data_IF_307439673790
#
_entry.id   IF_307439673790
#
_cell.length_a   1.000
_cell.length_b   1.000
_cell.length_c   1.000
_cell.angle_alpha   90.00
_cell.angle_beta   90.00
_cell.angle_gamma   90.00
#
_symmetry.space_group_name_H-M   'P 1'
#
loop_
_entity.id
_entity.type
_entity.pdbx_description
1 polymer ?
#
# COMPACT_ATOMS: atom_id res chain seq x y z
N UNK A 1 27.13 -9.26 0.15
CA UNK A 1 26.19 -9.32 1.63
C UNK A 1 25.20 -8.51 1.98
N UNK A 2 25.87 -6.94 1.53
CA UNK A 2 24.92 -5.63 1.88
C UNK A 2 24.05 -5.53 1.29
N UNK A 3 23.51 -6.39 -0.14
CA UNK A 3 22.10 -6.48 -0.56
C UNK A 3 21.46 -7.29 -0.94
N UNK A 4 21.98 -8.23 -0.46
CA UNK A 4 20.64 -9.34 0.43
C UNK A 4 20.00 -8.94 1.34
N UNK A 5 20.64 -8.44 2.79
CA UNK A 5 20.26 -7.77 3.91
C UNK A 5 19.45 -6.53 3.55
N UNK A 6 20.17 -5.62 2.87
CA UNK A 6 18.77 -4.78 2.05
C UNK A 6 17.43 -5.47 1.66
N UNK A 7 17.48 -6.02 0.77
CA UNK A 7 16.43 -6.73 -0.14
C UNK A 7 15.58 -7.96 1.57
N UNK A 8 16.21 -8.57 1.82
CA UNK A 8 15.37 -8.92 3.15
C UNK A 8 14.50 -7.84 4.29
N UNK A 9 15.19 -7.11 4.47
CA UNK A 9 14.42 -5.97 5.34
C UNK A 9 13.44 -5.14 4.55
N UNK A 10 13.95 -5.02 2.93
CA UNK A 10 12.49 -4.16 2.18
C UNK A 10 11.64 -5.42 1.93
N UNK A 11 12.02 -6.70 2.05
CA UNK A 11 10.66 -7.75 1.91
C UNK A 11 9.50 -8.06 3.05
N UNK A 12 10.65 -7.66 4.16
CA UNK A 12 10.17 -8.05 5.84
C UNK A 12 9.13 -6.26 5.98
N UNK A 13 9.62 -5.07 5.43
CA UNK A 13 8.68 -4.34 6.14
C UNK A 13 7.47 -4.04 5.18
N UNK A 14 7.72 -4.54 3.21
CA UNK A 14 6.46 -4.74 3.06
C UNK A 14 5.51 -5.87 2.84
N UNK A 15 5.82 -7.07 3.51
CA UNK A 15 4.99 -7.98 4.26
C UNK A 15 4.29 -7.21 5.25
N UNK A 16 4.97 -6.61 6.44
CA UNK A 16 4.25 -6.07 7.21
C UNK A 16 3.00 -5.53 7.03
N UNK A 17 3.28 -4.51 6.12
CA UNK A 17 2.29 -3.48 5.86
C UNK A 17 1.43 -4.02 4.73
N UNK A 18 1.97 -5.21 3.94
CA UNK A 18 0.92 -6.14 3.16
C UNK A 18 0.06 -6.69 4.52
N UNK A 19 0.46 -7.07 5.47
CA UNK A 19 -0.61 -8.06 6.34
C UNK A 19 -1.67 -6.96 7.54
N UNK A 20 -1.00 -6.19 7.33
CA UNK A 20 -2.03 -4.41 8.03
C UNK A 20 -2.88 -4.45 7.25
N UNK A 21 -2.55 -3.66 5.46
CA UNK A 21 -3.39 -3.57 4.84
C UNK A 21 -4.56 -4.72 4.53
N UNK A 22 -4.18 -5.77 4.62
CA UNK A 22 -5.08 -7.08 4.15
C UNK A 22 -6.22 -7.29 5.25
N UNK A 23 -5.31 -6.97 6.58
CA UNK A 23 -6.15 -6.75 7.73
C UNK A 23 -6.97 -6.10 8.19
N UNK A 24 -7.14 -4.86 8.22
CA UNK A 24 -7.87 -3.76 8.45
C UNK A 24 -9.03 -3.83 6.81
N UNK A 25 -8.22 -4.02 5.92
CA UNK A 25 -9.49 -4.01 4.40
C UNK A 25 -10.56 -4.88 4.91
N UNK A 26 -9.84 -6.64 5.49
CA UNK A 26 -10.77 -7.92 5.64
C UNK A 26 -11.38 -7.18 7.29
N UNK A 27 -10.99 -6.69 8.17
CA UNK A 27 -11.76 -6.36 9.21
C UNK A 27 -12.62 -5.61 8.80
N UNK A 28 -12.72 -4.61 8.54
CA UNK A 28 -13.03 -3.46 8.09
C UNK A 28 -15.06 -4.08 7.42
N UNK A 29 -14.37 -4.88 6.51
CA UNK A 29 -15.30 -5.73 5.57
C UNK A 29 -16.22 -6.87 6.20
N UNK A 30 -15.58 -7.82 7.54
CA UNK A 30 -15.98 -8.34 8.27
C UNK A 30 -17.16 -7.74 9.17
N UNK A 31 -16.70 -6.46 9.96
CA UNK A 31 -17.52 -5.71 10.93
C UNK A 31 -18.80 -5.43 9.95
N UNK A 32 -18.71 -4.68 8.51
CA UNK A 32 -19.79 -3.66 7.83
C UNK A 32 -19.26 -4.78 6.45
N UNK A 33 -20.06 -5.60 5.95
CA UNK A 33 -19.90 -6.06 4.46
C UNK A 33 -20.40 -5.24 3.94
N UNK A 34 -20.31 -5.03 2.69
CA UNK A 34 -20.81 -4.09 1.48
C UNK A 34 -20.53 -4.58 0.01
N UNK A 35 -21.52 -4.46 -0.79
CA UNK A 35 -21.98 -4.95 -2.19
C UNK A 35 -21.48 -3.14 -2.50
N UNK A 36 -21.53 -2.24 -2.26
CA UNK A 36 -21.13 -0.80 -2.76
C UNK A 36 -19.60 -0.58 -3.04
N UNK A 37 -19.11 -0.18 -3.97
CA UNK A 37 -17.91 -0.27 -4.66
C UNK A 37 -17.47 1.15 -3.77
N UNK A 38 -18.30 2.36 -3.78
CA UNK A 38 -17.83 3.59 -2.94
C UNK A 38 -16.81 3.09 -1.28
N UNK A 39 -17.80 2.29 -0.94
CA UNK A 39 -17.71 2.01 0.48
C UNK A 39 -16.38 1.19 0.54
N UNK A 40 -16.14 0.05 -0.38
CA UNK A 40 -14.87 -0.83 -0.83
C UNK A 40 -13.67 -0.18 -0.89
N UNK A 41 -13.93 1.02 -1.93
CA UNK A 41 -13.21 2.16 -1.56
C UNK A 41 -12.17 2.77 -0.38
N UNK A 42 -13.53 2.98 0.14
CA UNK A 42 -13.22 4.27 1.57
C UNK A 42 -12.37 3.03 2.43
N UNK A 43 -13.24 1.66 2.74
CA UNK A 43 -12.37 0.58 3.52
C UNK A 43 -10.46 0.03 2.81
N UNK A 44 -10.46 0.43 1.42
CA UNK A 44 -9.26 0.61 0.90
C UNK A 44 -8.40 1.40 1.35
N UNK A 45 -8.74 3.04 1.23
CA UNK A 45 -7.89 3.99 1.46
C UNK A 45 -7.45 3.82 3.02
N UNK A 46 -8.70 3.51 3.78
CA UNK A 46 -8.36 3.53 5.53
C UNK A 46 -6.97 1.96 5.58
N UNK A 47 -7.35 1.01 4.73
CA UNK A 47 -6.42 -0.17 5.01
C UNK A 47 -5.01 0.75 4.45
N UNK A 48 -4.62 1.09 2.88
CA UNK A 48 -3.75 1.63 3.11
C UNK A 48 -3.03 2.51 3.55
N UNK A 49 -3.71 3.65 4.55
CA UNK A 49 -3.50 4.60 5.51
C UNK A 49 -3.14 3.44 6.52
N UNK A 50 -3.60 3.07 7.38
CA UNK A 50 -2.79 2.12 7.94
C UNK A 50 -1.51 1.05 7.78
N UNK A 51 -1.52 0.67 6.88
CA UNK A 51 0.06 0.36 6.34
C UNK A 51 0.97 1.34 6.15
N UNK A 52 0.67 2.72 5.60
CA UNK A 52 1.54 3.53 5.56
C UNK A 52 1.82 4.15 6.61
N UNK A 53 1.35 3.66 8.03
CA UNK A 53 1.25 4.67 9.51
C UNK A 53 1.98 3.38 9.85
N UNK A 54 2.02 2.41 9.78
CA UNK A 54 2.72 1.26 10.04
C UNK A 54 4.06 1.48 9.60
N UNK A 55 4.59 1.17 8.22
CA UNK A 55 5.72 1.79 7.26
C UNK A 55 6.55 2.80 7.78
N UNK A 56 5.63 3.94 8.34
CA UNK A 56 6.45 5.73 8.80
C UNK A 56 6.66 4.64 10.03
N UNK A 57 5.61 4.15 11.10
CA UNK A 57 6.55 3.64 12.92
C UNK A 57 7.58 3.17 12.53
N UNK A 58 7.94 1.91 11.91
CA UNK A 58 8.47 1.25 11.58
C UNK A 58 10.03 1.98 10.87
N UNK A 59 9.49 2.52 9.99
CA UNK A 59 11.19 3.46 9.41
C UNK A 59 11.46 4.14 10.03
N UNK A 60 10.36 5.37 11.17
CA UNK A 60 11.36 5.82 12.04
C UNK A 60 11.54 5.31 13.07
N UNK A 61 11.06 4.17 13.93
CA UNK A 61 11.96 3.45 15.32
C UNK A 61 12.97 2.62 14.63
N UNK A 62 13.00 2.11 13.42
CA UNK A 62 14.25 1.41 13.35
C UNK A 62 15.52 1.81 12.12
N UNK A 63 14.44 2.35 11.31
CA UNK A 63 15.67 2.57 9.85
C UNK A 63 16.62 3.97 10.47
N UNK A 64 15.73 4.54 11.05
CA UNK A 64 16.14 6.24 10.74
C UNK A 64 16.53 6.50 12.11
N UNK A 65 16.69 5.04 13.72
CA UNK A 65 17.30 5.86 14.73
C UNK A 65 18.92 6.34 14.75
N UNK A 66 19.23 6.00 13.47
CA UNK A 66 20.80 5.99 13.34
C UNK A 66 21.24 8.05 12.87
N UNK A 67 19.89 7.73 11.85
CA UNK A 67 20.38 9.41 11.32
C UNK A 67 19.52 10.49 12.31
N UNK A 68 19.20 10.19 13.33
CA UNK A 68 18.97 10.95 14.62
C UNK A 68 19.84 11.70 14.91
N UNK A 69 21.35 11.49 15.21
CA UNK A 69 22.35 12.17 14.79
C UNK A 69 22.77 13.21 13.99
N UNK A 70 22.06 13.05 13.24
CA UNK A 70 22.07 14.02 12.05
C UNK A 70 20.73 15.51 11.84
N UNK A 71 20.68 15.39 12.38
CA UNK A 71 19.81 16.97 12.64
C UNK A 71 20.33 18.00 11.67
N UNK A 72 19.73 17.97 10.58
CA UNK A 72 20.17 18.44 8.95
C UNK A 72 18.51 18.55 8.11
N UNK A 73 18.33 19.75 7.52
CA UNK A 73 17.32 20.38 6.47
C UNK A 73 17.13 18.86 5.59
N UNK A 74 17.65 18.31 5.17
CA UNK A 74 17.31 16.72 3.90
C UNK A 74 16.77 15.72 4.71
N UNK A 75 16.36 15.82 6.47
CA UNK A 75 15.44 14.85 6.80
C UNK A 75 14.08 15.02 6.76
N UNK A 76 13.97 16.45 6.53
CA UNK A 76 12.26 16.87 6.31
C UNK A 76 11.86 16.58 5.11
N UNK A 77 12.95 16.99 3.87
CA UNK A 77 12.92 16.33 2.60
C UNK A 77 12.27 15.01 2.64
N UNK A 78 12.89 14.23 2.80
CA UNK A 78 12.90 12.53 3.11
C UNK A 78 11.70 12.46 3.37
N UNK A 79 11.12 12.82 4.62
CA UNK A 79 9.72 12.32 4.62
C UNK A 79 8.33 13.16 4.02
N UNK A 80 8.71 14.26 3.53
CA UNK A 80 7.73 14.80 2.95
C UNK A 80 7.47 13.86 1.12
N UNK A 81 8.70 13.84 0.63
CA UNK A 81 8.76 12.74 -0.46
C UNK A 81 7.88 11.45 -0.01
N UNK A 82 8.40 10.60 1.11
CA UNK A 82 7.66 9.72 1.64
C UNK A 82 6.29 9.99 1.54
N UNK A 83 5.54 10.89 2.48
CA UNK A 83 4.06 11.12 2.24
C UNK A 83 3.53 11.84 0.96
N UNK A 84 4.08 12.45 -0.12
CA UNK A 84 3.65 12.26 -1.59
C UNK A 84 3.49 10.81 -1.94
N UNK A 85 4.59 9.76 -1.81
CA UNK A 85 4.51 8.76 -2.60
C UNK A 85 3.77 7.54 -2.00
N UNK A 86 3.21 7.74 -0.62
CA UNK A 86 2.09 7.18 -0.03
C UNK A 86 0.84 7.81 -0.57
N UNK A 87 0.75 9.22 -1.01
CA UNK A 87 -0.17 9.87 -1.25
C UNK A 87 -0.83 9.28 -2.69
N UNK A 88 0.46 9.23 -3.55
CA UNK A 88 -0.27 8.88 -4.81
C UNK A 88 -0.32 6.95 -4.86
N UNK A 89 0.29 6.52 -4.06
CA UNK A 89 0.44 4.76 -4.02
C UNK A 89 -1.70 5.07 -3.53
N UNK A 90 -2.09 5.02 -2.68
CA UNK A 90 -3.36 5.52 -2.12
C UNK A 90 -4.23 5.69 -3.25
N UNK A 91 -4.09 6.74 -4.13
CA UNK A 91 -4.94 7.19 -5.17
C UNK A 91 -4.58 6.29 -6.29
N UNK A 92 -3.35 5.54 -6.49
CA UNK A 92 -3.63 4.40 -7.83
C UNK A 92 -4.32 2.90 -7.10
N UNK A 93 -3.87 2.90 -6.07
CA UNK A 93 -4.91 1.61 -5.36
C UNK A 93 -6.08 1.63 -5.18
N UNK A 94 -6.71 3.12 -5.07
CA UNK A 94 -8.02 3.18 -4.91
C UNK A 94 -8.84 3.27 -6.24
N UNK A 95 -8.07 3.61 -7.17
CA UNK A 95 -8.42 3.83 -8.65
C UNK A 95 -8.98 2.42 -9.20
N UNK A 96 -7.47 1.29 -8.91
CA UNK A 96 -7.15 0.55 -9.71
C UNK A 96 -8.35 -1.11 -8.65
N UNK A 97 -8.95 -0.18 -7.57
CA UNK A 97 -9.71 -1.41 -6.90
C UNK A 97 -10.96 -1.35 -7.33
N UNK A 98 -11.28 0.26 -7.69
CA UNK A 98 -12.73 0.78 -7.93
C UNK A 98 -12.81 0.51 -9.18
N UNK A 99 -12.21 0.12 -10.22
CA UNK A 99 -12.22 -0.53 -11.76
C UNK A 99 -12.00 -1.87 -11.83
N UNK A 100 -11.19 -2.54 -11.03
CA UNK A 100 -11.61 -4.00 -11.11
C UNK A 100 -12.46 -5.03 -10.31
N UNK A 101 -13.03 -4.46 -8.93
CA UNK A 101 -13.81 -4.89 -7.90
C UNK A 101 -14.98 -5.28 -8.45
N UNK A 102 -15.63 -3.83 -9.16
CA UNK A 102 -17.14 -4.36 -10.04
C UNK A 102 -16.71 -4.99 -11.26
N UNK A 103 -15.94 -5.42 -11.91
CA UNK A 103 -15.61 -6.53 -12.97
C UNK A 103 -15.08 -7.74 -12.53
N UNK A 104 -14.93 -8.10 -11.69
CA UNK A 104 -14.84 -9.47 -10.79
C UNK A 104 -16.61 -10.03 -10.22
N UNK A 105 -17.09 -9.04 -9.70
CA UNK A 105 -18.33 -8.78 -9.21
C UNK A 105 -19.19 -9.47 -10.29
N UNK A 106 -18.84 -8.81 -11.42
CA UNK A 106 -19.85 -8.84 -12.43
C UNK A 106 -20.11 -10.68 -12.67
N UNK A 107 -19.52 -11.14 -12.21
CA UNK A 107 -18.96 -12.15 -13.10
C UNK A 107 -19.59 -13.67 -12.46
N UNK A 108 -19.73 -13.69 -10.67
CA UNK A 108 -20.66 -14.05 -9.99
C UNK A 108 -20.01 -15.37 -10.12
N UNK A 109 -18.81 -15.76 -10.28
CA UNK A 109 -18.06 -16.85 -9.78
C UNK A 109 -17.59 -17.23 -8.90
N UNK A 110 -17.40 -16.48 -8.00
CA UNK A 110 -16.93 -16.71 -6.48
C UNK A 110 -17.62 -15.74 -5.76
N UNK A 111 -18.45 -15.81 -4.50
CA UNK A 111 -18.27 -15.21 -3.42
C UNK A 111 -17.32 -13.96 -2.95
N UNK A 112 -18.76 -13.13 -2.74
CA UNK A 112 -18.18 -11.64 -2.41
C UNK A 112 -16.73 -11.63 -1.78
N UNK A 113 -16.64 -11.74 -1.10
CA UNK A 113 -15.40 -11.91 0.14
C UNK A 113 -14.26 -12.09 -1.12
N UNK A 114 -14.67 -13.56 -1.39
CA UNK A 114 -13.27 -13.89 -2.53
C UNK A 114 -13.35 -13.05 -3.87
N UNK A 115 -14.42 -12.41 -4.36
CA UNK A 115 -13.83 -11.25 -5.45
C UNK A 115 -13.24 -10.35 -5.16
N UNK A 116 -13.68 -9.71 -3.62
CA UNK A 116 -12.65 -8.44 -2.90
C UNK A 116 -11.57 -8.40 -2.72
N UNK A 117 -11.00 -9.68 -2.69
CA UNK A 117 -9.57 -9.92 -2.09
C UNK A 117 -8.64 -10.09 -3.08
N UNK A 118 -9.51 -10.90 -4.38
CA UNK A 118 -8.85 -10.94 -5.52
C UNK A 118 -8.77 -9.48 -5.98
N UNK A 119 -9.65 -8.88 -6.24
CA UNK A 119 -9.42 -7.60 -6.47
C UNK A 119 -8.40 -6.70 -6.12
N UNK A 120 -8.89 -6.45 -4.78
CA UNK A 120 -7.36 -6.04 -3.88
C UNK A 120 -5.97 -6.24 -3.93
N UNK A 121 -5.58 -7.75 -4.01
CA UNK A 121 -4.94 -8.27 -4.48
C UNK A 121 -4.10 -7.43 -5.53
N UNK A 122 -4.90 -7.78 -7.23
CA UNK A 122 -4.81 -7.47 -8.39
C UNK A 122 -4.44 -5.72 -8.00
N UNK A 123 -5.00 -5.38 -7.31
CA UNK A 123 -4.95 -3.49 -7.33
C UNK A 123 -3.57 -3.28 -6.60
N UNK A 124 -3.41 -3.84 -5.40
CA UNK A 124 -1.59 -3.80 -4.94
C UNK A 124 -0.60 -4.25 -6.07
N UNK A 125 -0.78 -5.89 -6.42
CA UNK A 125 0.37 -5.87 -7.67
C UNK A 125 -0.01 -4.56 -8.98
N UNK A 126 -0.87 -4.14 -9.38
CA UNK A 126 -0.79 -3.30 -10.37
C UNK A 126 -0.04 -2.21 -10.01
N UNK A 127 -0.53 -1.27 -9.21
CA UNK A 127 -0.14 -0.26 -8.12
C UNK A 127 1.23 -0.42 -8.37
N UNK A 128 1.59 -1.24 -7.65
CA UNK A 128 3.39 -1.80 -7.42
C UNK A 128 4.11 -1.75 -9.26
N UNK A 129 3.42 -2.08 -9.98
CA UNK A 129 4.44 -2.38 -11.83
C UNK A 129 4.23 -0.91 -11.62
N UNK A 130 2.84 -0.38 -11.69
CA UNK A 130 2.67 1.28 -12.28
C UNK A 130 3.49 1.95 -11.68
N UNK A 131 3.94 2.00 -9.83
CA UNK A 131 4.72 2.87 -9.40
C UNK A 131 6.54 2.19 -9.68
N UNK A 132 6.86 1.11 -10.04
CA UNK A 132 8.06 0.64 -10.90
C UNK A 132 8.22 1.45 -12.35
N UNK A 133 6.93 1.15 -13.08
CA UNK A 133 6.99 2.03 -14.49
C UNK A 133 7.17 3.36 -14.59
N UNK A 134 6.70 4.05 -13.48
CA UNK A 134 6.65 5.64 -13.52
C UNK A 134 7.75 5.70 -12.65
N UNK A 135 8.73 5.36 -11.92
CA UNK A 135 10.35 5.81 -11.37
C UNK A 135 10.80 5.50 -12.46
N UNK A 136 10.79 4.18 -13.13
CA UNK A 136 11.64 3.86 -14.47
C UNK A 136 12.24 4.89 -15.49
N UNK A 137 10.62 5.25 -16.09
CA UNK A 137 10.45 5.51 -17.35
C UNK A 137 10.76 7.78 -16.90
N UNK A 138 10.24 7.95 -15.00
CA UNK A 138 10.43 9.69 -15.42
C UNK A 138 11.42 9.86 -14.38
N UNK A 139 12.17 9.28 -13.38
CA UNK A 139 12.80 9.68 -12.68
C UNK A 139 14.36 9.17 -13.05
N UNK A 140 14.61 7.87 -13.25
CA UNK A 140 16.02 7.29 -13.91
C UNK A 140 16.02 7.36 -15.63
N UNK A 141 15.66 8.26 -16.24
CA UNK A 141 15.72 8.56 -17.47
C UNK A 141 17.76 9.17 -17.11
#
# INVERSE_FOLDING_TARGET
>A
MKRLLQFLKFVFVGFGNAIIDLGVFNGLYFIAPTHDVKRLVLYNTMAVGAAILNSYIWNTRWTFRLQRRTRGPGARRQRVLFLIQSLINIVVNDLILGLIAPLIADTHVVDHVIANNIAKLLAMFLASVTSFVMMKLVVFV
#
